data_IF_226089061511
#
_entry.id   IF_226089061511
#
_cell.length_a   1.000
_cell.length_b   1.000
_cell.length_c   1.000
_cell.angle_alpha   90.00
_cell.angle_beta   90.00
_cell.angle_gamma   90.00
#
_symmetry.space_group_name_H-M   'P 1'
#
loop_
_entity.id
_entity.type
_entity.pdbx_description
1 polymer ?
#
# COMPACT_ATOMS: atom_id res chain seq x y z
N UNK A 1 11.55 -5.81 25.50
CA UNK A 1 11.57 -4.85 23.83
C UNK A 1 12.88 -5.62 23.50
N UNK A 2 12.81 -5.53 21.84
CA UNK A 2 14.35 -6.07 20.73
C UNK A 2 15.05 -5.03 20.80
N UNK A 3 16.29 -5.10 21.20
CA UNK A 3 17.32 -4.07 20.82
C UNK A 3 17.18 -3.51 19.71
N UNK A 4 16.62 -2.25 19.38
CA UNK A 4 16.85 -1.68 18.01
C UNK A 4 18.54 -0.86 18.52
N UNK A 5 19.00 -0.79 17.05
CA UNK A 5 20.04 -0.06 16.53
C UNK A 5 19.97 1.14 16.54
N UNK A 6 18.81 1.26 16.28
CA UNK A 6 18.01 3.11 15.75
C UNK A 6 19.05 3.53 14.59
N UNK A 7 19.53 2.49 13.54
CA UNK A 7 20.35 2.74 12.52
C UNK A 7 20.01 2.01 11.25
N UNK A 8 20.25 2.09 10.56
CA UNK A 8 20.00 1.91 8.85
C UNK A 8 19.93 0.06 9.00
N UNK A 9 20.82 -0.49 9.92
CA UNK A 9 20.73 -2.14 10.40
C UNK A 9 19.42 -2.49 10.50
N UNK A 10 18.78 -1.78 11.59
CA UNK A 10 17.46 -2.19 11.82
C UNK A 10 16.33 -2.92 10.51
N UNK A 11 16.83 -2.14 9.50
CA UNK A 11 15.67 -2.64 7.88
C UNK A 11 16.20 -4.03 7.89
N UNK A 12 16.87 -4.39 8.41
CA UNK A 12 17.43 -6.22 7.99
C UNK A 12 16.19 -7.19 9.31
N UNK A 13 15.23 -5.93 10.48
CA UNK A 13 14.20 -6.21 10.58
C UNK A 13 12.87 -6.60 10.08
N UNK A 14 13.25 -6.08 8.71
CA UNK A 14 12.25 -6.25 7.89
C UNK A 14 11.50 -7.34 7.22
N UNK A 15 12.47 -8.49 7.21
CA UNK A 15 12.28 -9.69 6.99
C UNK A 15 11.05 -10.47 8.24
N UNK A 16 12.11 -10.32 9.18
CA UNK A 16 11.05 -10.77 10.43
C UNK A 16 9.58 -10.37 10.81
N UNK A 17 9.60 -8.70 10.01
CA UNK A 17 8.45 -7.86 10.33
C UNK A 17 7.61 -8.18 9.50
N UNK A 18 8.03 -8.36 7.91
CA UNK A 18 7.31 -8.66 7.18
C UNK A 18 6.53 -10.38 6.89
N UNK A 19 7.59 -11.14 8.03
CA UNK A 19 6.90 -12.57 7.63
C UNK A 19 6.03 -13.00 9.22
N UNK A 20 5.45 -11.78 9.36
CA UNK A 20 3.62 -11.79 10.00
C UNK A 20 2.44 -12.49 9.08
N UNK A 21 1.78 -13.54 9.80
CA UNK A 21 0.75 -13.95 8.77
C UNK A 21 -0.39 -12.96 8.46
N UNK A 22 -1.13 -12.45 9.66
CA UNK A 22 -1.85 -11.32 9.80
C UNK A 22 -1.47 -9.97 8.47
N UNK A 23 -0.63 -9.91 7.89
CA UNK A 23 -0.15 -9.12 6.98
C UNK A 23 0.28 -9.70 5.45
N UNK A 24 1.24 -10.77 5.83
CA UNK A 24 0.88 -11.58 4.36
C UNK A 24 -0.51 -11.65 3.84
N UNK A 25 -1.68 -12.28 4.54
CA UNK A 25 -3.09 -12.41 4.51
C UNK A 25 -3.81 -11.28 4.60
N UNK A 26 -3.79 -10.07 4.96
CA UNK A 26 -3.97 -8.97 4.57
C UNK A 26 -3.61 -7.98 2.96
N UNK A 27 -1.95 -8.56 2.53
CA UNK A 27 -1.23 -8.44 1.37
C UNK A 27 -2.04 -9.29 0.25
N UNK A 28 -1.93 -10.65 0.47
CA UNK A 28 -2.92 -11.49 -0.54
C UNK A 28 -4.20 -11.29 -0.57
N UNK A 29 -5.10 -10.74 0.46
CA UNK A 29 -6.26 -10.24 -0.02
C UNK A 29 -6.43 -9.16 -0.94
N UNK A 30 -5.71 -7.48 -0.30
CA UNK A 30 -5.46 -6.86 -1.03
C UNK A 30 -4.84 -7.24 -3.09
N UNK A 31 -4.15 -8.14 -2.86
CA UNK A 31 -3.68 -8.42 -3.85
C UNK A 31 -4.84 -9.09 -5.00
N UNK A 32 -5.17 -10.19 -4.61
CA UNK A 32 -6.29 -10.91 -4.83
C UNK A 32 -7.49 -9.82 -5.51
N UNK A 33 -8.46 -8.72 -4.53
CA UNK A 33 -9.31 -8.24 -4.78
C UNK A 33 -8.58 -6.93 -5.93
N UNK A 34 -7.48 -6.76 -5.96
CA UNK A 34 -7.10 -5.59 -6.97
C UNK A 34 -7.06 -6.74 -8.51
N UNK A 35 -6.49 -7.61 -8.37
CA UNK A 35 -6.95 -8.21 -9.32
C UNK A 35 -8.28 -8.72 -10.18
N UNK A 36 -8.75 -8.84 -9.03
CA UNK A 36 -10.57 -9.13 -9.23
C UNK A 36 -10.86 -8.30 -9.96
N UNK A 37 -11.00 -6.78 -9.56
CA UNK A 37 -10.91 -5.37 -10.13
C UNK A 37 -11.07 -4.77 -11.16
N UNK A 38 -9.44 -5.33 -11.36
CA UNK A 38 -8.65 -4.90 -12.21
C UNK A 38 -9.35 -5.74 -13.50
N UNK A 39 -9.29 -7.32 -13.70
CA UNK A 39 -10.03 -7.82 -14.73
C UNK A 39 -11.73 -7.55 -14.46
N UNK A 40 -12.23 -7.16 -14.04
CA UNK A 40 -13.59 -6.77 -13.76
C UNK A 40 -13.62 -5.31 -14.84
N UNK A 41 -12.57 -4.56 -14.30
CA UNK A 41 -12.85 -2.90 -14.98
C UNK A 41 -12.48 -2.68 -16.87
N UNK A 42 -11.67 -4.05 -16.75
CA UNK A 42 -11.53 -4.74 -18.02
C UNK A 42 -12.57 -4.77 -18.86
N UNK A 43 -13.02 -5.70 -18.77
CA UNK A 43 -14.64 -6.02 -19.11
C UNK A 43 -15.75 -5.05 -19.21
N UNK A 44 -15.44 -4.28 -18.23
CA UNK A 44 -16.14 -2.87 -18.64
C UNK A 44 -15.94 -1.49 -19.43
N UNK A 45 -14.59 -1.37 -19.74
CA UNK A 45 -13.88 -0.70 -20.12
C UNK A 45 -14.30 -1.31 -21.82
N UNK A 46 -14.10 -2.47 -22.25
CA UNK A 46 -13.75 -3.14 -23.32
C UNK A 46 -15.53 -2.53 -23.62
N UNK A 47 -16.76 -2.87 -23.05
CA UNK A 47 -18.10 -2.63 -23.05
C UNK A 47 -18.50 -1.26 -23.34
N UNK A 48 -17.34 0.15 -23.31
CA UNK A 48 -17.28 1.07 -23.08
C UNK A 48 -16.59 1.81 -24.08
N UNK A 49 -15.69 1.14 -25.12
CA UNK A 49 -14.63 1.36 -25.76
C UNK A 49 -13.78 1.99 -25.29
N UNK A 50 -13.71 1.89 -23.64
CA UNK A 50 -12.76 2.88 -23.70
C UNK A 50 -10.74 2.40 -23.57
N UNK A 51 -10.97 0.49 -23.66
CA UNK A 51 -10.05 0.10 -23.98
C UNK A 51 -10.26 -1.00 -24.88
N UNK A 52 -9.51 -1.54 -26.09
CA UNK A 52 -9.52 -2.33 -26.73
C UNK A 52 -9.11 -3.97 -26.25
N UNK A 53 -8.55 -3.67 -25.03
CA UNK A 53 -7.53 -4.83 -24.38
C UNK A 53 -8.79 -5.82 -23.73
N UNK A 54 -8.60 -7.08 -24.03
CA UNK A 54 -9.97 -7.87 -23.89
C UNK A 54 -9.43 -8.38 -22.38
N UNK A 55 -10.30 -8.55 -21.78
CA UNK A 55 -9.96 -8.64 -19.91
C UNK A 55 -8.69 -10.12 -19.87
N UNK A 56 -9.09 -11.28 -20.63
CA UNK A 56 -8.37 -12.10 -21.25
C UNK A 56 -6.78 -11.55 -20.97
N UNK A 57 -6.37 -10.78 -21.95
CA UNK A 57 -5.37 -10.68 -22.32
C UNK A 57 -4.38 -9.47 -21.05
N UNK A 58 -5.64 -8.75 -20.16
CA UNK A 58 -4.93 -8.39 -18.87
C UNK A 58 -4.70 -9.25 -18.09
N UNK A 59 -5.87 -10.21 -17.73
CA UNK A 59 -5.45 -11.53 -16.97
C UNK A 59 -4.14 -12.21 -17.31
N UNK A 60 -3.99 -12.71 -18.22
CA UNK A 60 -2.59 -13.12 -19.02
C UNK A 60 -1.23 -11.90 -18.47
N UNK A 61 -1.49 -10.66 -18.81
CA UNK A 61 -0.24 -9.57 -18.41
C UNK A 61 -0.13 -10.33 -16.78
N UNK A 62 -0.68 -10.52 -15.89
CA UNK A 62 -0.93 -10.57 -14.44
C UNK A 62 -0.59 -11.73 -14.14
N UNK A 63 -0.74 -12.62 -14.95
CA UNK A 63 -0.81 -14.25 -14.78
C UNK A 63 0.12 -14.86 -15.10
N UNK A 64 -0.02 -14.94 -16.30
CA UNK A 64 1.18 -15.40 -17.37
C UNK A 64 2.38 -14.81 -17.74
N UNK A 65 2.50 -13.68 -18.03
CA UNK A 65 3.80 -13.09 -18.06
C UNK A 65 4.05 -12.22 -16.82
N UNK A 66 4.00 -12.39 -16.10
CA UNK A 66 4.77 -11.47 -14.63
C UNK A 66 6.29 -11.06 -15.07
N UNK A 67 6.51 -11.27 -15.93
CA UNK A 67 7.94 -11.41 -16.37
C UNK A 67 7.74 -10.10 -17.43
N UNK A 68 6.71 -9.69 -17.73
CA UNK A 68 6.29 -7.98 -18.59
C UNK A 68 6.17 -6.87 -17.00
N UNK A 69 5.95 -7.41 -16.39
CA UNK A 69 5.61 -6.50 -15.21
C UNK A 69 6.69 -6.24 -13.94
N UNK A 70 6.86 -7.25 -13.69
CA UNK A 70 8.15 -7.50 -12.64
C UNK A 70 9.35 -7.29 -12.60
N UNK A 71 9.95 -6.57 -11.43
CA UNK A 71 11.71 -6.44 -11.79
C UNK A 71 12.62 -7.34 -12.13
N UNK A 72 13.70 -7.34 -12.37
CA UNK A 72 14.60 -8.09 -13.05
C UNK A 72 14.71 -9.14 -12.77
N UNK A 73 14.72 -9.08 -11.25
CA UNK A 73 14.92 -10.67 -10.50
C UNK A 73 13.83 -11.09 -10.23
N UNK A 74 12.54 -10.62 -10.13
CA UNK A 74 11.55 -11.48 -10.51
C UNK A 74 11.29 -12.14 -11.40
N UNK A 75 12.06 -11.77 -12.84
CA UNK A 75 11.82 -12.12 -13.98
C UNK A 75 12.81 -13.40 -13.66
N UNK A 76 14.06 -13.00 -13.53
CA UNK A 76 14.72 -14.04 -13.10
C UNK A 76 14.03 -15.33 -12.22
N UNK A 77 13.20 -15.71 -11.15
CA UNK A 77 12.42 -16.21 -9.87
C UNK A 77 11.55 -16.83 -10.96
N UNK A 78 10.87 -16.09 -11.89
CA UNK A 78 9.68 -16.61 -12.72
C UNK A 78 10.29 -17.28 -13.69
N UNK A 79 11.46 -16.59 -14.91
CA UNK A 79 11.76 -17.57 -15.89
C UNK A 79 12.60 -18.94 -15.02
N UNK A 80 12.99 -19.46 -14.17
CA UNK A 80 13.61 -20.70 -13.24
C UNK A 80 11.81 -21.41 -13.02
N UNK A 81 10.69 -20.93 -12.59
CA UNK A 81 9.20 -21.37 -12.47
C UNK A 81 9.03 -21.74 -14.28
N UNK A 82 9.20 -21.08 -14.98
CA UNK A 82 8.70 -21.56 -16.10
C UNK A 82 9.73 -22.48 -17.39
N UNK A 83 10.65 -22.54 -16.72
CA UNK A 83 11.94 -23.78 -17.79
C UNK A 83 13.03 -23.70 -16.27
N UNK A 84 12.58 -25.24 -16.19
CA UNK A 84 13.21 -26.13 -14.70
C UNK A 84 14.58 -26.70 -15.48
N UNK A 85 15.37 -25.33 -15.94
CA UNK A 85 16.56 -25.53 -15.84
C UNK A 85 17.48 -24.26 -15.56
N UNK A 86 18.25 -24.06 -14.83
CA UNK A 86 18.86 -22.70 -14.21
C UNK A 86 20.23 -23.45 -14.86
N UNK A 87 20.25 -22.29 -16.32
CA UNK A 87 20.91 -21.87 -16.95
C UNK A 87 20.56 -20.79 -18.18
N UNK A 88 22.02 -19.57 -17.38
CA UNK A 88 21.75 -18.69 -18.23
C UNK A 88 21.35 -17.38 -17.81
N UNK A 89 22.23 -16.41 -17.09
CA UNK A 89 21.57 -14.78 -16.97
C UNK A 89 22.12 -14.28 -18.33
N UNK A 90 20.81 -13.97 -19.13
CA UNK A 90 20.82 -13.07 -19.52
C UNK A 90 21.72 -11.74 -19.76
N UNK A 91 22.20 -11.53 -20.38
CA UNK A 91 23.12 -10.09 -21.07
C UNK A 91 21.80 -9.41 -22.12
N UNK A 92 21.56 -8.79 -21.33
CA UNK A 92 20.86 -7.98 -22.57
C UNK A 92 19.81 -6.40 -22.06
N UNK A 93 20.00 -5.11 -22.05
CA UNK A 93 19.37 -3.64 -21.88
C UNK A 93 18.93 -3.16 -20.62
N UNK A 94 18.37 -2.42 -20.63
CA UNK A 94 17.72 -1.48 -19.54
C UNK A 94 16.25 -2.30 -19.44
N UNK A 95 16.07 -1.88 -17.75
CA UNK A 95 14.39 -2.94 -17.60
C UNK A 95 13.49 -2.80 -18.51
N UNK A 96 12.60 -3.24 -19.48
CA UNK A 96 11.96 -3.16 -20.38
C UNK A 96 10.74 -2.02 -19.66
N UNK A 97 10.43 -2.55 -18.47
CA UNK A 97 9.54 -1.35 -17.76
C UNK A 97 9.71 0.30 -18.03
N UNK A 98 11.00 0.44 -17.75
CA UNK A 98 11.67 1.43 -18.16
C UNK A 98 11.16 1.94 -19.80
N UNK A 99 11.92 1.16 -20.46
CA UNK A 99 11.44 1.01 -22.30
C UNK A 99 10.00 1.33 -22.29
N UNK A 100 8.27 0.67 -21.74
CA UNK A 100 7.68 0.67 -21.66
C UNK A 100 7.13 2.21 -20.93
N UNK A 101 7.23 2.46 -20.09
CA UNK A 101 7.28 4.01 -19.36
C UNK A 101 7.84 4.87 -19.97
N UNK A 102 8.77 4.54 -20.46
CA UNK A 102 9.67 6.23 -21.34
C UNK A 102 9.05 5.72 -23.04
N UNK A 103 8.40 4.49 -23.66
CA UNK A 103 7.76 4.83 -24.54
C UNK A 103 6.22 5.54 -24.27
N UNK A 104 5.66 5.45 -23.20
CA UNK A 104 3.92 5.81 -23.22
C UNK A 104 4.23 7.09 -22.92
N UNK A 105 5.54 7.89 -22.75
CA UNK A 105 5.90 9.16 -22.07
C UNK A 105 5.70 9.76 -23.28
N UNK A 106 6.56 9.06 -23.99
CA UNK A 106 7.31 9.66 -25.26
C UNK A 106 6.44 9.31 -26.72
N UNK A 107 4.42 8.32 -26.53
CA UNK A 107 3.85 8.42 -27.82
C UNK A 107 3.03 9.77 -27.00
N UNK A 108 2.63 9.91 -25.74
CA UNK A 108 1.20 10.39 -24.97
C UNK A 108 0.34 9.51 -24.95
N UNK A 109 -0.44 9.73 -23.83
CA UNK A 109 -1.39 8.67 -23.45
C UNK A 109 -2.27 8.98 -24.08
N UNK A 110 -3.45 8.71 -24.82
CA UNK A 110 -4.59 8.96 -25.44
C UNK A 110 -5.73 9.48 -24.53
N UNK A 111 -6.27 10.59 -24.28
CA UNK A 111 -6.80 11.05 -23.60
C UNK A 111 -8.16 9.69 -22.86
N UNK A 112 -8.98 9.65 -23.52
CA UNK A 112 -9.70 8.06 -23.01
C UNK A 112 -9.07 6.88 -22.07
N UNK A 113 -7.76 6.41 -22.73
CA UNK A 113 -6.58 5.34 -22.14
C UNK A 113 -6.40 6.53 -20.55
N UNK A 114 -5.82 7.70 -20.60
CA UNK A 114 -6.04 8.12 -19.57
C UNK A 114 -6.77 8.38 -18.26
N UNK A 115 -8.10 8.53 -18.78
CA UNK A 115 -9.13 8.40 -17.60
C UNK A 115 -8.83 6.75 -17.48
N UNK A 116 -9.34 5.61 -18.08
CA UNK A 116 -9.24 4.32 -17.81
C UNK A 116 -8.19 4.13 -16.75
N UNK A 117 -7.04 4.37 -16.72
CA UNK A 117 -6.10 4.74 -16.27
C UNK A 117 -6.22 5.59 -14.31
N UNK A 118 -6.81 6.60 -14.54
CA UNK A 118 -7.28 7.00 -13.11
C UNK A 118 -8.11 6.54 -12.69
N UNK A 119 -9.29 6.04 -13.03
CA UNK A 119 -10.07 4.81 -12.64
C UNK A 119 -9.80 4.09 -12.06
N UNK A 120 -9.08 3.68 -12.21
CA UNK A 120 -8.15 1.83 -12.02
C UNK A 120 -7.34 2.24 -10.88
N UNK A 121 -6.26 3.90 -10.65
CA UNK A 121 -5.68 3.75 -9.96
C UNK A 121 -6.47 4.76 -8.69
N UNK A 122 -7.59 5.50 -8.70
CA UNK A 122 -8.40 5.75 -7.69
C UNK A 122 -8.98 4.28 -6.87
N UNK A 123 -9.46 3.51 -7.88
CA UNK A 123 -9.87 1.70 -6.72
C UNK A 123 -9.19 1.14 -6.20
N UNK A 124 -7.80 1.12 -6.89
CA UNK A 124 -6.47 0.27 -6.37
C UNK A 124 -6.57 1.30 -4.90
N UNK A 125 -6.36 2.68 -4.81
CA UNK A 125 -6.14 3.82 -3.66
C UNK A 125 -7.00 3.14 -3.13
N UNK A 126 -8.42 2.89 -3.28
CA UNK A 126 -9.30 2.78 -2.16
C UNK A 126 -9.49 1.24 -1.76
N UNK A 127 -8.92 0.65 -2.61
CA UNK A 127 -8.19 -0.94 -1.83
C UNK A 127 -7.06 -0.86 -0.62
N UNK A 128 -6.09 -0.11 -1.49
CA UNK A 128 -4.88 -0.21 -0.74
C UNK A 128 -4.79 0.79 0.34
N UNK A 129 -5.61 2.05 0.63
CA UNK A 129 -6.21 2.54 1.90
C UNK A 129 -6.18 1.64 2.79
N UNK A 130 -7.45 0.74 2.86
CA UNK A 130 -7.38 -0.21 4.01
C UNK A 130 -6.39 -1.51 4.39
N UNK A 131 -5.89 -1.95 3.04
CA UNK A 131 -5.17 -2.97 3.39
C UNK A 131 -3.96 -2.61 3.57
N UNK A 132 -3.31 -1.26 2.84
CA UNK A 132 -2.22 -1.39 3.23
C UNK A 132 -1.87 -0.23 4.62
N UNK A 133 -3.02 0.26 4.73
CA UNK A 133 -2.88 1.08 6.19
C UNK A 133 -3.08 0.15 7.36
N UNK A 134 -3.65 -0.76 6.85
CA UNK A 134 -3.74 -2.39 8.07
C UNK A 134 -2.48 -2.91 8.42
N UNK A 135 -1.78 -3.40 7.15
CA UNK A 135 -0.31 -3.36 7.11
C UNK A 135 0.97 -2.79 7.43
N UNK A 136 0.60 -1.19 7.63
CA UNK A 136 1.70 -0.45 8.00
C UNK A 136 1.51 -0.16 9.44
N UNK A 137 0.13 -0.28 10.13
CA UNK A 137 -0.30 -0.25 11.54
C UNK A 137 0.28 -1.49 12.12
N UNK A 138 0.22 -2.22 11.81
CA UNK A 138 0.86 -3.94 12.27
C UNK A 138 2.20 -3.58 12.39
N UNK A 139 2.73 -2.79 11.41
CA UNK A 139 4.25 -2.95 11.29
C UNK A 139 4.93 -2.04 12.12
N UNK A 140 4.29 -0.71 11.92
CA UNK A 140 4.35 0.52 13.28
C UNK A 140 4.55 -0.09 14.87
N UNK A 141 2.88 -0.76 15.42
CA UNK A 141 3.41 -1.33 16.63
C UNK A 141 4.32 -2.18 16.35
N UNK A 142 4.70 -3.36 15.77
CA UNK A 142 5.07 -4.23 16.26
C UNK A 142 7.00 -3.88 16.26
N UNK A 143 7.03 -2.54 15.53
CA UNK A 143 8.38 -2.20 15.62
C UNK A 143 8.95 -1.53 16.68
N UNK A 144 7.55 -0.59 16.99
CA UNK A 144 7.65 0.45 18.26
C UNK A 144 7.45 0.04 19.52
N UNK A 145 6.48 -0.81 20.11
CA UNK A 145 6.42 -1.54 20.90
C UNK A 145 6.70 -2.73 21.12
N UNK A 146 6.89 -3.85 20.19
CA UNK A 146 7.50 -5.16 20.15
C UNK A 146 6.41 -6.02 20.43
N UNK A 147 4.84 -5.50 20.12
CA UNK A 147 3.56 -6.17 20.42
C UNK A 147 2.86 -6.11 18.84
N UNK A 148 2.28 -7.26 18.94
CA UNK A 148 1.59 -7.77 18.08
C UNK A 148 0.08 -7.71 17.83
N UNK A 149 -0.79 -6.52 17.80
CA UNK A 149 -2.03 -6.22 17.43
C UNK A 149 -3.26 -6.72 16.90
N UNK A 150 -4.45 -6.65 17.18
CA UNK A 150 -4.98 -7.79 16.30
C UNK A 150 -5.15 -7.30 14.32
N UNK A 151 -5.74 -8.58 13.71
CA UNK A 151 -6.15 -7.96 12.54
C UNK A 151 -7.45 -7.28 12.33
N UNK A 152 -7.95 -7.66 13.54
CA UNK A 152 -9.42 -6.59 13.44
C UNK A 152 -9.19 -5.51 14.35
N UNK A 153 -8.09 -5.24 15.27
CA UNK A 153 -7.69 -4.20 15.75
C UNK A 153 -7.12 -3.05 14.11
N UNK A 154 -6.03 -3.17 13.67
CA UNK A 154 -5.59 -3.04 12.47
C UNK A 154 -6.25 -3.09 11.71
N UNK A 155 -7.45 -3.52 11.21
CA UNK A 155 -8.25 -3.22 9.65
C UNK A 155 -9.26 -2.03 10.34
N UNK A 156 -9.53 -1.88 11.69
CA UNK A 156 -10.35 -1.08 12.27
C UNK A 156 -9.80 0.37 12.14
N UNK A 157 -8.70 0.42 12.62
CA UNK A 157 -7.78 1.44 12.84
C UNK A 157 -7.79 2.24 11.16
N UNK A 158 -7.50 1.08 10.14
CA UNK A 158 -7.38 1.82 8.82
C UNK A 158 -8.78 1.85 8.35
N UNK A 159 -10.17 1.69 8.83
CA UNK A 159 -11.13 1.71 8.26
C UNK A 159 -11.43 3.18 9.00
N UNK A 160 -11.33 3.83 10.28
CA UNK A 160 -11.19 4.71 10.87
C UNK A 160 -10.60 6.25 10.31
N UNK A 161 -9.22 5.89 9.98
CA UNK A 161 -8.36 6.71 9.23
C UNK A 161 -8.84 6.40 7.67
N UNK A 162 -9.43 5.57 7.13
CA UNK A 162 -9.53 5.74 5.67
C UNK A 162 -9.60 6.84 4.76
N UNK A 163 -9.88 8.47 5.20
CA UNK A 163 -10.37 9.19 4.29
C UNK A 163 -8.94 10.18 4.40
N UNK A 164 -7.95 10.00 5.81
CA UNK A 164 -6.50 10.18 5.89
C UNK A 164 -5.55 9.43 4.79
N UNK A 165 -5.88 8.21 4.94
CA UNK A 165 -5.26 6.92 3.56
C UNK A 165 -5.24 7.44 2.35
N UNK A 166 -6.60 7.78 2.07
CA UNK A 166 -7.24 8.34 0.85
C UNK A 166 -6.62 9.42 -0.02
N UNK A 167 -6.72 10.51 0.89
CA UNK A 167 -6.43 11.81 0.33
C UNK A 167 -4.88 12.16 0.77
N UNK A 168 -3.72 11.65 1.15
CA UNK A 168 -2.54 12.18 1.32
C UNK A 168 -1.77 11.56 -0.19
N UNK A 169 -2.32 10.41 -0.85
CA UNK A 169 -1.51 10.68 -2.26
C UNK A 169 -2.28 11.69 -3.08
N UNK A 170 -3.58 11.71 -3.07
CA UNK A 170 -4.29 12.37 -3.74
C UNK A 170 -4.12 14.06 -3.83
N UNK A 171 -4.46 14.58 -2.48
CA UNK A 171 -4.31 16.05 -2.14
C UNK A 171 -2.86 16.89 -3.06
N UNK A 172 -2.10 16.19 -3.06
CA UNK A 172 -0.71 16.58 -3.88
C UNK A 172 -0.70 16.59 -5.01
N UNK A 173 -1.55 15.33 -5.98
CA UNK A 173 -2.13 15.56 -7.35
C UNK A 173 -3.20 16.63 -7.62
N UNK A 174 -3.84 16.41 -6.69
CA UNK A 174 -4.70 17.56 -6.92
C UNK A 174 -4.02 19.78 -7.11
N UNK A 175 -3.26 19.57 -5.76
CA UNK A 175 -2.43 20.48 -6.36
C UNK A 175 -1.35 20.84 -7.51
N UNK A 176 -1.01 19.76 -8.16
CA UNK A 176 -0.30 19.82 -9.37
C UNK A 176 -1.69 19.74 -10.74
N UNK A 177 -3.16 18.95 -10.19
CA UNK A 177 -3.82 19.51 -11.28
C UNK A 177 -4.16 20.94 -11.59
N UNK A 178 -4.09 21.60 -10.12
CA UNK A 178 -4.68 23.04 -9.71
C UNK A 178 -3.63 24.12 -10.66
N UNK A 179 -2.38 23.69 -10.09
CA UNK A 179 -1.43 25.00 -10.98
C UNK A 179 -1.30 24.56 -12.08
N UNK A 180 -1.10 23.70 -12.89
CA UNK A 180 -1.52 23.50 -13.96
C UNK A 180 -2.70 24.22 -14.90
N UNK A 181 -3.41 23.67 -14.13
CA UNK A 181 -4.74 24.65 -14.85
C UNK A 181 -4.24 26.00 -15.10
N UNK A 182 -3.85 26.50 -13.69
CA UNK A 182 -3.62 27.99 -14.03
C UNK A 182 -3.07 28.26 -15.34
N UNK A 183 -1.49 27.24 -15.32
CA UNK A 183 -1.23 27.65 -16.47
C UNK A 183 -1.66 27.86 -18.20
N UNK A 184 -2.40 26.55 -18.15
CA UNK A 184 -3.70 26.40 -19.07
C UNK A 184 -3.91 27.35 -19.55
N UNK A 185 -4.75 27.99 -17.96
CA UNK A 185 -6.02 29.29 -18.40
C UNK A 185 -4.95 30.21 -18.85
N UNK A 186 -4.11 30.47 -18.12
CA UNK A 186 -3.57 31.72 -18.15
C UNK A 186 -2.72 31.91 -20.21
N UNK A 187 -2.26 30.42 -20.24
CA UNK A 187 -2.00 30.39 -22.04
C UNK A 187 -3.08 30.54 -22.85
N UNK A 188 -4.41 30.56 -22.12
CA UNK A 188 -5.74 30.61 -22.98
C UNK A 188 -5.92 32.32 -23.57
N UNK A 189 -5.05 33.27 -22.03
CA UNK A 189 -5.30 34.34 -22.48
C UNK A 189 -4.92 34.77 -23.57
N UNK A 190 -3.73 34.23 -24.05
CA UNK A 190 -2.48 34.56 -24.80
C UNK A 190 -3.30 34.19 -26.29
N UNK A 191 -4.42 33.84 -26.47
CA UNK A 191 -5.72 33.60 -27.60
C UNK A 191 -6.08 34.67 -28.20
N UNK A 192 -5.78 35.84 -27.37
CA UNK A 192 -6.37 37.47 -27.80
C UNK A 192 -6.02 38.02 -28.84
N UNK A 193 -6.21 38.51 -29.75
CA UNK A 193 -5.17 39.22 -30.93
C UNK A 193 -4.91 40.53 -30.60
N UNK A 194 -3.88 40.57 -30.88
CA UNK A 194 -2.65 42.02 -30.02
C UNK A 194 -2.62 42.14 -28.87
N UNK A 195 -3.15 41.99 -27.93
CA UNK A 195 -3.16 41.89 -26.21
C UNK A 195 -2.94 40.61 -25.58
N UNK A 196 -3.07 39.73 -26.36
CA UNK A 196 -3.12 38.06 -25.11
C UNK A 196 -1.60 38.00 -25.09
N UNK A 197 -0.41 38.04 -26.09
CA UNK A 197 0.65 37.84 -26.02
C UNK A 197 1.44 38.63 -25.05
N UNK A 198 1.24 40.08 -24.92
CA UNK A 198 1.77 40.71 -23.97
C UNK A 198 0.89 40.49 -22.71
N UNK A 199 0.02 40.29 -22.27
CA UNK A 199 -0.48 39.60 -21.07
C UNK A 199 0.08 38.32 -20.30
N UNK A 200 -0.04 37.42 -21.87
CA UNK A 200 1.18 36.11 -20.70
C UNK A 200 2.78 36.10 -20.62
N UNK A 201 3.02 37.41 -21.12
CA UNK A 201 4.59 37.64 -21.16
C UNK A 201 5.09 38.45 -19.97
N UNK A 202 3.59 38.96 -19.26
CA UNK A 202 3.74 39.51 -18.15
C UNK A 202 2.98 38.81 -17.14
N UNK A 203 2.58 37.83 -17.44
CA UNK A 203 2.34 37.13 -16.49
C UNK A 203 3.14 36.08 -15.93
N UNK A 204 4.41 35.35 -16.93
CA UNK A 204 4.98 34.51 -17.03
C UNK A 204 5.72 34.22 -15.47
N UNK A 205 5.89 35.70 -15.17
CA UNK A 205 6.83 34.99 -13.52
C UNK A 205 5.86 34.00 -12.84
N UNK A 206 4.87 34.61 -12.85
CA UNK A 206 3.57 33.66 -12.07
C UNK A 206 3.39 32.03 -12.57
N UNK A 207 3.65 31.94 -14.18
CA UNK A 207 3.79 30.40 -14.61
C UNK A 207 4.97 29.80 -14.15
N UNK A 208 6.39 30.37 -14.08
CA UNK A 208 7.36 30.14 -13.78
C UNK A 208 7.12 29.77 -12.11
N UNK A 209 6.52 30.54 -11.50
CA UNK A 209 6.49 30.38 -10.02
C UNK A 209 5.94 29.04 -10.10
N UNK A 210 4.57 28.95 -10.61
CA UNK A 210 3.34 28.09 -10.73
C UNK A 210 4.09 26.59 -11.01
N UNK A 211 5.13 26.35 -12.09
CA UNK A 211 5.89 25.44 -12.81
C UNK A 211 6.69 25.05 -11.90
N UNK A 212 7.58 25.95 -10.89
CA UNK A 212 8.56 25.49 -9.67
C UNK A 212 7.99 24.52 -8.69
N UNK A 213 6.30 25.09 -8.10
CA UNK A 213 5.67 24.78 -6.87
C UNK A 213 5.12 22.91 -7.62
N UNK A 214 5.20 22.64 -8.86
CA UNK A 214 4.41 21.67 -9.56
C UNK A 214 5.65 20.64 -9.41
N UNK A 215 6.77 21.33 -9.98
CA UNK A 215 7.82 20.11 -9.93
C UNK A 215 8.26 19.81 -8.28
N UNK A 216 8.18 20.63 -7.45
CA UNK A 216 8.42 20.84 -5.75
C UNK A 216 7.27 19.43 -5.47
N UNK A 217 6.08 19.57 -5.84
CA UNK A 217 4.99 18.73 -5.32
C UNK A 217 5.01 17.42 -6.14
N UNK A 218 5.68 17.10 -7.09
CA UNK A 218 6.12 16.64 -8.00
C UNK A 218 7.12 15.32 -7.42
N UNK A 219 8.09 15.78 -7.01
CA UNK A 219 9.42 15.29 -6.15
C UNK A 219 9.17 14.82 -5.27
N UNK A 220 8.55 15.71 -4.49
CA UNK A 220 7.76 15.14 -2.56
C UNK A 220 6.96 13.66 -3.01
N UNK A 221 5.67 13.88 -4.42
CA UNK A 221 4.77 13.01 -4.24
C UNK A 221 5.62 11.14 -4.69
N UNK A 222 6.31 12.07 -5.58
CA UNK A 222 7.33 10.51 -6.04
C UNK A 222 8.16 9.91 -5.07
N UNK A 223 8.69 10.75 -4.51
CA UNK A 223 10.22 10.45 -3.52
C UNK A 223 9.34 10.01 -1.68
N UNK A 224 8.32 10.68 -1.89
CA UNK A 224 7.79 10.70 -0.44
C UNK A 224 6.61 10.15 0.03
N UNK A 225 5.87 9.20 -1.38
CA UNK A 225 4.77 8.49 -1.26
C UNK A 225 4.84 7.16 -0.21
N UNK A 226 5.85 6.29 -0.05
CA UNK A 226 6.26 5.43 0.70
C UNK A 226 5.99 5.59 2.61
N UNK A 227 6.44 6.90 2.71
CA UNK A 227 6.28 7.47 4.10
C UNK A 227 4.73 7.95 4.13
N UNK A 228 3.87 8.55 3.17
CA UNK A 228 2.85 9.06 3.84
C UNK A 228 1.88 8.18 4.67
N UNK A 229 1.57 6.81 4.08
CA UNK A 229 0.85 5.60 5.15
C UNK A 229 1.56 5.27 6.58
N UNK A 230 2.65 5.24 6.73
CA UNK A 230 3.20 4.86 7.75
C UNK A 230 2.98 6.35 8.45
N UNK A 231 3.43 7.64 8.14
CA UNK A 231 3.35 8.94 9.20
C UNK A 231 1.79 8.44 9.83
N UNK A 232 0.83 7.91 8.91
CA UNK A 232 -0.81 7.94 9.88
C UNK A 232 -0.82 6.90 10.66
N UNK A 233 -0.06 5.80 10.39
CA UNK A 233 -0.13 4.58 11.35
C UNK A 233 0.56 4.95 12.17
N UNK A 234 1.75 5.84 12.31
CA UNK A 234 2.63 6.06 13.79
C UNK A 234 1.93 7.44 14.27
N UNK A 235 1.96 8.12 13.82
CA UNK A 235 1.59 9.22 14.81
C UNK A 235 -0.09 9.46 14.90
N UNK A 236 -0.92 8.49 14.29
CA UNK A 236 -2.21 8.77 13.94
C UNK A 236 -3.31 10.22 13.32
N UNK A 237 -2.22 10.85 12.56
CA UNK A 237 -2.71 12.10 11.95
C UNK A 237 -3.33 11.88 10.84
N UNK A 238 -3.98 13.11 10.39
CA UNK A 238 -4.63 13.78 8.95
C UNK A 238 -3.81 13.55 7.28
N UNK A 239 -4.57 13.61 6.81
CA UNK A 239 -4.00 13.58 5.11
C UNK A 239 -2.23 14.60 4.99
N UNK A 240 -2.83 15.76 5.33
CA UNK A 240 -2.21 16.73 5.33
C UNK A 240 -0.86 17.20 6.07
N UNK A 241 -0.99 16.54 7.15
CA UNK A 241 0.07 16.24 8.21
C UNK A 241 1.23 14.97 7.69
N UNK A 242 0.57 13.72 7.06
CA UNK A 242 1.32 12.76 6.50
C UNK A 242 1.81 13.29 5.34
N UNK A 243 1.48 14.56 4.40
CA UNK A 243 2.02 15.04 3.51
C UNK A 243 3.41 15.85 3.88
N UNK A 244 3.21 16.79 4.85
CA UNK A 244 3.92 17.61 5.43
C UNK A 244 5.09 16.76 5.99
N UNK A 245 4.79 16.25 6.85
CA UNK A 245 6.05 14.99 7.04
C UNK A 245 6.86 14.47 6.53
N UNK A 246 6.03 13.43 5.86
CA UNK A 246 6.74 13.02 4.10
C UNK A 246 7.46 13.81 3.42
N UNK A 247 6.86 15.13 3.16
CA UNK A 247 8.02 16.22 2.56
C UNK A 247 9.27 16.56 3.15
N UNK A 248 8.71 17.12 4.55
CA UNK A 248 9.76 17.14 5.67
C UNK A 248 11.03 16.58 5.63
N UNK A 249 10.71 15.13 5.70
CA UNK A 249 12.18 14.02 6.26
C UNK A 249 12.24 13.99 4.43
N UNK A 250 12.00 13.87 3.38
CA UNK A 250 12.94 14.01 1.95
C UNK A 250 13.72 14.93 1.74
N UNK A 251 13.20 15.91 2.09
CA UNK A 251 13.84 17.63 1.88
C UNK A 251 15.00 17.75 2.98
N UNK A 252 14.95 17.42 4.16
CA UNK A 252 15.58 17.70 5.09
C UNK A 252 16.37 16.80 5.22
N UNK A 253 16.79 15.20 4.71
CA UNK A 253 17.91 14.40 4.92
C UNK A 253 17.89 13.60 3.68
N UNK A 254 17.69 14.27 2.56
CA UNK A 254 17.76 13.46 1.19
C UNK A 254 18.69 11.99 0.95
N UNK A 255 19.85 12.42 1.49
CA UNK A 255 20.77 11.52 1.17
C UNK A 255 20.64 10.08 2.32
N UNK A 256 20.39 10.54 3.24
CA UNK A 256 20.14 9.49 4.72
C UNK A 256 18.66 8.92 3.81
N UNK A 257 17.42 9.45 3.52
CA UNK A 257 16.20 8.96 2.71
C UNK A 257 16.59 7.86 1.75
N UNK A 258 17.90 8.26 0.60
CA UNK A 258 17.87 7.84 -0.46
C UNK A 258 18.92 5.81 -0.23
N UNK A 259 19.91 6.48 1.33
CA UNK A 259 20.31 4.81 1.63
C UNK A 259 19.91 4.19 1.77
N UNK A 260 18.23 5.16 3.19
CA UNK A 260 17.83 3.93 3.62
C UNK A 260 16.73 2.99 2.26
N UNK A 261 16.54 3.26 1.48
CA UNK A 261 15.84 3.07 0.48
C UNK A 261 16.28 1.81 -0.32
N UNK A 262 18.10 2.61 -0.88
CA UNK A 262 18.54 1.68 -1.44
C UNK A 262 18.82 0.23 -0.91
N UNK A 263 19.37 0.42 0.78
CA UNK A 263 19.14 -0.35 1.64
C UNK A 263 17.92 -1.65 1.73
N UNK A 264 16.99 -0.77 1.87
CA UNK A 264 15.74 -1.54 2.03
C UNK A 264 15.31 -2.34 0.49
N UNK A 265 15.12 -1.69 0.04
CA UNK A 265 14.94 -2.46 -1.73
C UNK A 265 15.84 -3.50 -1.87
N UNK A 266 17.47 -3.51 -1.64
CA UNK A 266 18.47 -4.35 -2.22
C UNK A 266 18.25 -5.88 -0.99
N UNK A 267 18.24 -5.25 0.27
CA UNK A 267 17.58 -6.35 1.12
C UNK A 267 16.15 -7.06 1.03
N UNK A 268 14.97 -6.06 0.70
CA UNK A 268 14.14 -6.79 -0.12
C UNK A 268 13.77 -7.23 -0.99
N UNK A 269 14.75 -6.98 -2.29
CA UNK A 269 14.61 -8.31 -3.62
C UNK A 269 15.24 -9.56 -2.85
N UNK A 270 16.85 -9.48 -1.97
CA UNK A 270 17.34 -11.00 -1.96
C UNK A 270 15.83 -11.73 -0.99
N UNK A 271 14.95 -10.61 -0.10
CA UNK A 271 14.25 -11.72 0.74
C UNK A 271 13.01 -12.46 0.06
N UNK A 272 12.36 -11.54 -0.68
CA UNK A 272 11.32 -11.88 -2.00
C UNK A 272 11.92 -12.99 -2.67
N UNK A 273 12.85 -12.57 -3.41
CA UNK A 273 13.54 -13.75 -3.94
C UNK A 273 13.56 -14.94 -3.04
N UNK A 274 14.05 -15.11 -2.18
CA UNK A 274 14.18 -16.03 -1.00
C UNK A 274 12.59 -16.69 -1.02
N UNK A 275 12.01 -15.79 -0.50
CA UNK A 275 10.29 -16.71 -0.34
C UNK A 275 9.85 -17.08 -1.67
N UNK A 276 9.68 -16.20 -2.93
CA UNK A 276 9.18 -16.88 -4.06
C UNK A 276 10.12 -18.27 -4.28
N UNK A 277 11.52 -18.36 -4.18
CA UNK A 277 12.22 -19.47 -4.22
C UNK A 277 12.00 -20.34 -3.67
N UNK A 278 11.57 -20.36 -2.16
CA UNK A 278 10.78 -21.31 -1.41
C UNK A 278 9.63 -21.55 -1.95
N UNK A 279 8.92 -20.82 -2.33
CA UNK A 279 7.14 -21.31 -2.57
C UNK A 279 7.50 -22.29 -3.74
N UNK A 280 8.10 -21.39 -4.94
CA UNK A 280 8.73 -22.49 -5.96
C UNK A 280 9.02 -23.94 -5.58
N UNK A 281 10.09 -24.17 -4.71
CA UNK A 281 10.27 -25.64 -4.62
C UNK A 281 9.08 -26.53 -3.94
N UNK A 282 8.62 -25.57 -3.11
CA UNK A 282 7.22 -26.30 -2.12
C UNK A 282 6.54 -26.55 -2.88
N UNK A 283 6.33 -25.73 -3.64
CA UNK A 283 5.23 -26.40 -4.92
C UNK A 283 5.30 -27.13 -5.80
N UNK A 284 6.68 -27.17 -6.18
CA UNK A 284 7.35 -28.31 -7.02
C UNK A 284 7.30 -29.72 -6.43
N UNK A 285 8.43 -29.69 -5.13
CA UNK A 285 8.23 -30.68 -4.65
C UNK A 285 6.93 -31.47 -4.08
N UNK A 286 6.04 -30.56 -3.94
CA UNK A 286 4.45 -31.16 -3.94
C UNK A 286 3.58 -31.83 -4.95
N UNK A 287 4.30 -30.96 -6.47
CA UNK A 287 3.43 -31.56 -7.24
C UNK A 287 4.26 -32.76 -8.15
N UNK A 288 5.89 -32.75 -7.64
CA UNK A 288 6.61 -33.74 -8.62
C UNK A 288 6.25 -35.52 -7.50
N UNK A 289 6.13 -35.32 -6.28
CA UNK A 289 6.08 -36.10 -5.32
C UNK A 289 4.82 -37.06 -5.46
N UNK A 290 3.41 -35.66 -5.79
CA UNK A 290 1.86 -36.12 -6.12
C UNK A 290 2.17 -36.81 -7.63
N UNK A 291 3.29 -36.54 -8.53
CA UNK A 291 3.18 -37.48 -9.73
C UNK A 291 3.94 -39.05 -9.17
N UNK A 292 4.87 -38.81 -8.63
CA UNK A 292 5.07 -40.21 -8.51
C UNK A 292 4.29 -41.22 -8.01
N UNK A 293 3.31 -40.61 -7.13
CA UNK A 293 2.52 -41.22 -6.49
C UNK A 293 1.14 -41.39 -7.36
N UNK A 294 0.59 -40.71 -8.01
CA UNK A 294 -0.03 -41.06 -8.73
C UNK A 294 -0.23 -41.21 -10.47
N UNK A 295 0.96 -40.87 -10.74
CA UNK A 295 1.41 -41.25 -11.89
C UNK A 295 0.81 -40.16 -13.07
N UNK A 296 0.73 -40.34 -14.43
CA UNK A 296 0.39 -39.90 -15.79
C UNK A 296 -1.16 -39.23 -15.36
N UNK A 297 -2.12 -39.69 -14.48
CA UNK A 297 -2.99 -39.25 -14.26
C UNK A 297 -3.06 -37.57 -13.60
N UNK A 298 -2.05 -37.48 -12.70
CA UNK A 298 -1.97 -36.71 -12.00
C UNK A 298 -1.34 -35.30 -12.46
N UNK A 299 -0.24 -35.89 -13.73
CA UNK A 299 -0.44 -34.60 -15.21
C UNK A 299 -1.14 -34.25 -15.87
N UNK A 300 -1.82 -35.17 -16.07
CA UNK A 300 -3.07 -34.66 -16.57
C UNK A 300 -4.14 -33.56 -15.98
N UNK A 301 -4.10 -33.28 -14.86
CA UNK A 301 -4.50 -33.29 -13.61
C UNK A 301 -3.81 -31.09 -13.49
N UNK A 302 -2.60 -31.51 -13.30
CA UNK A 302 -1.93 -30.07 -12.53
C UNK A 302 -1.09 -29.50 -13.89
N UNK A 303 -0.98 -30.21 -15.32
CA UNK A 303 -1.21 -29.41 -16.50
C UNK A 303 -2.27 -28.59 -16.32
N UNK A 304 -3.28 -29.31 -16.63
CA UNK A 304 -4.77 -28.39 -16.26
C UNK A 304 -4.40 -27.17 -15.82
N UNK A 305 -4.35 -27.27 -15.02
CA UNK A 305 -4.47 -26.20 -13.70
C UNK A 305 -3.39 -25.12 -13.72
N UNK A 306 -2.39 -25.53 -14.65
CA UNK A 306 -1.08 -24.73 -14.62
C UNK A 306 -1.24 -23.71 -15.98
N UNK A 307 -2.13 -24.58 -17.15
CA UNK A 307 -2.38 -23.51 -18.20
C UNK A 307 -3.08 -22.59 -17.94
N UNK A 308 -4.39 -23.12 -16.94
CA UNK A 308 -5.67 -22.13 -16.45
C UNK A 308 -4.74 -21.06 -15.59
N UNK A 309 -4.15 -21.30 -14.79
CA UNK A 309 -3.28 -20.32 -13.80
C UNK A 309 -2.48 -19.25 -14.41
N UNK A 310 -1.09 -19.83 -15.55
CA UNK A 310 -0.05 -19.34 -16.31
C UNK A 310 -0.86 -18.83 -17.70
N UNK A 311 -2.13 -18.79 -18.20
CA UNK A 311 -2.01 -18.80 -19.64
C UNK A 311 -1.50 -19.59 -20.78
N UNK A 312 -2.27 -19.85 -21.74
CA UNK A 312 -1.67 -20.79 -22.88
C UNK A 312 -0.14 -20.33 -23.24
N UNK A 313 0.69 -20.97 -23.70
CA UNK A 313 1.70 -20.46 -23.79
C UNK A 313 2.29 -19.61 -25.56
N UNK A 314 1.18 -19.93 -25.98
CA UNK A 314 1.09 -19.08 -27.39
C UNK A 314 -0.27 -18.05 -27.84
N UNK A 315 -0.72 -16.55 -27.96
CA UNK A 315 -1.05 -16.13 -28.06
C UNK A 315 -2.32 -16.56 -29.01
N UNK A 316 -1.71 -17.46 -30.14
CA UNK A 316 -2.84 -18.57 -31.43
C UNK A 316 -3.24 -19.83 -30.93
N UNK A 317 -3.11 -20.31 -29.73
CA UNK A 317 -3.87 -21.55 -28.93
C UNK A 317 -5.14 -21.01 -27.94
N UNK A 318 -6.12 -21.24 -28.42
CA UNK A 318 -7.24 -21.03 -27.78
C UNK A 318 -6.90 -20.97 -25.78
N UNK A 319 -7.52 -20.39 -25.01
CA UNK A 319 -7.13 -20.39 -24.01
C UNK A 319 -8.31 -21.74 -23.45
N UNK A 320 -7.65 -22.53 -23.46
CA UNK A 320 -8.36 -24.23 -22.85
C UNK A 320 -8.69 -23.94 -21.14
N UNK A 321 -9.65 -23.83 -21.18
CA UNK A 321 -10.61 -23.81 -19.85
C UNK A 321 -10.85 -25.16 -19.50
N UNK A 322 -10.48 -25.27 -18.10
CA UNK A 322 -10.90 -27.34 -17.13
C UNK A 322 -11.73 -27.59 -18.48
N UNK A 323 -12.52 -26.67 -18.67
CA UNK A 323 -13.71 -27.48 -19.62
C UNK A 323 -13.73 -28.11 -20.47
N UNK A 324 -12.53 -27.75 -21.39
CA UNK A 324 -11.68 -27.81 -23.33
C UNK A 324 -10.93 -28.10 -23.08
N UNK A 325 -9.83 -28.83 -21.94
CA UNK A 325 -9.13 -29.89 -21.65
C UNK A 325 -10.01 -31.27 -21.08
N UNK A 326 -9.47 -32.33 -22.37
CA UNK A 326 -9.97 -33.41 -22.25
C UNK A 326 -9.86 -34.38 -21.14
N UNK A 327 -10.29 -33.92 -20.14
CA UNK A 327 -10.83 -34.53 -18.54
C UNK A 327 -11.98 -35.29 -18.58
N UNK A 328 -12.24 -36.65 -18.81
CA UNK A 328 -13.47 -37.45 -19.53
C UNK A 328 -14.27 -37.58 -18.30
N UNK A 329 -13.29 -37.53 -16.82
CA UNK A 329 -14.32 -37.63 -15.55
C UNK A 329 -14.33 -36.03 -15.10
N UNK A 330 -15.77 -36.18 -14.46
CA UNK A 330 -16.27 -34.86 -13.18
C UNK A 330 -15.22 -34.59 -12.27
N UNK A 331 -14.64 -36.27 -11.81
CA UNK A 331 -13.39 -36.58 -10.42
C UNK A 331 -12.69 -35.30 -10.59
N UNK A 332 -12.16 -35.62 -12.23
CA UNK A 332 -10.77 -34.96 -12.68
C UNK A 332 -10.86 -33.54 -13.19
N UNK A 333 -12.11 -32.92 -12.99
CA UNK A 333 -12.39 -31.71 -12.82
C UNK A 333 -12.09 -31.10 -11.72
N UNK A 334 -12.90 -31.25 -10.86
CA UNK A 334 -13.23 -31.08 -9.82
C UNK A 334 -11.71 -31.08 -9.11
N UNK A 335 -10.67 -32.39 -9.11
CA UNK A 335 -9.61 -32.20 -8.86
C UNK A 335 -8.29 -31.04 -9.65
N UNK A 336 -9.00 -30.39 -11.12
CA UNK A 336 -8.68 -29.23 -11.24
C UNK A 336 -8.18 -28.32 -11.13
N UNK A 337 -10.01 -28.05 -10.64
CA UNK A 337 -10.06 -27.01 -9.89
C UNK A 337 -9.72 -26.54 -8.66
N UNK A 338 -9.27 -28.15 -7.79
CA UNK A 338 -8.80 -27.53 -6.40
C UNK A 338 -7.63 -27.83 -6.42
N UNK A 339 -6.85 -27.85 -7.29
CA UNK A 339 -5.62 -28.01 -7.46
C UNK A 339 -4.78 -26.71 -8.04
N UNK A 340 -5.96 -25.90 -8.95
CA UNK A 340 -5.41 -24.63 -9.33
C UNK A 340 -5.74 -23.77 -8.10
N UNK A 341 -6.92 -23.77 -7.04
CA UNK A 341 -6.97 -22.89 -6.28
C UNK A 341 -6.33 -23.28 -4.85
N UNK A 342 -5.58 -23.98 -5.03
CA UNK A 342 -4.39 -24.55 -4.14
C UNK A 342 -3.43 -23.70 -4.13
N UNK A 343 -2.90 -23.93 -5.68
CA UNK A 343 -1.73 -23.17 -6.77
C UNK A 343 -1.89 -21.48 -6.43
N UNK A 344 -3.35 -21.01 -6.68
CA UNK A 344 -3.77 -19.74 -6.28
C UNK A 344 -3.44 -19.09 -4.75
N UNK A 345 -3.83 -19.64 -3.92
CA UNK A 345 -3.56 -19.42 -2.87
C UNK A 345 -2.35 -19.16 -2.65
N UNK A 346 -1.29 -20.51 -2.69
CA UNK A 346 0.21 -20.61 -2.58
C UNK A 346 0.95 -19.10 -3.37
N UNK A 347 0.29 -18.73 -4.24
CA UNK A 347 1.41 -17.60 -5.05
C UNK A 347 0.13 -16.68 -4.47
N UNK A 348 -0.87 -16.28 -4.36
CA UNK A 348 -1.18 -15.20 -3.21
C UNK A 348 -0.52 -14.80 -2.16
N UNK A 349 -0.15 -15.92 -0.87
CA UNK A 349 0.50 -15.93 -0.06
C UNK A 349 2.22 -14.82 -0.31
N UNK A 350 2.72 -16.03 -1.06
CA UNK A 350 3.97 -15.39 -2.26
C UNK A 350 3.78 -13.53 -2.32
N UNK A 351 2.99 -13.49 -3.02
CA UNK A 351 2.91 -12.01 -3.41
C UNK A 351 2.22 -11.14 -1.94
N UNK A 352 1.55 -11.61 -1.56
CA UNK A 352 0.92 -11.09 0.37
C UNK A 352 2.61 -10.62 0.99
N UNK A 353 3.23 -11.71 0.69
CA UNK A 353 4.93 -11.42 1.19
C UNK A 353 5.34 -10.61 0.60
N UNK A 354 5.31 -10.28 -0.24
CA UNK A 354 6.04 -9.22 -1.09
C UNK A 354 5.65 -7.59 -0.74
N UNK A 355 4.68 -7.72 -0.79
CA UNK A 355 3.38 -6.19 -0.53
C UNK A 355 3.45 -6.48 1.30
N UNK A 356 3.73 -7.03 2.16
CA UNK A 356 3.90 -7.29 3.43
C UNK A 356 5.46 -6.14 3.70
N UNK A 357 6.26 -6.61 3.24
CA UNK A 357 7.95 -6.23 2.75
C UNK A 357 7.52 -4.89 2.49
N UNK A 358 7.44 -4.31 1.69
CA UNK A 358 7.46 -3.30 1.13
C UNK A 358 6.80 -2.11 2.19
N UNK A 359 5.78 -1.99 2.74
CA UNK A 359 4.83 -1.47 3.55
C UNK A 359 5.85 -1.58 4.98
N UNK A 360 6.06 -2.70 5.33
CA UNK A 360 6.90 -2.93 6.55
C UNK A 360 8.40 -2.23 6.62
N UNK A 361 9.15 -2.47 5.39
CA UNK A 361 10.01 -1.51 5.12
C UNK A 361 10.21 0.44 4.87
N UNK A 362 8.69 0.46 4.55
CA UNK A 362 8.40 1.71 4.44
C UNK A 362 8.09 2.61 5.92
N UNK A 363 7.66 1.59 6.37
CA UNK A 363 7.27 1.85 7.86
C UNK A 363 8.48 2.13 9.10
N UNK A 364 10.05 1.11 8.29
CA UNK A 364 10.77 1.03 9.57
C UNK A 364 11.38 2.33 8.67
N UNK A 365 11.87 2.52 7.29
CA UNK A 365 12.52 3.91 7.05
C UNK A 365 11.54 4.99 7.50
N UNK A 366 10.36 5.02 7.58
CA UNK A 366 9.46 6.33 8.63
C UNK A 366 10.25 6.16 9.33
N UNK A 367 10.20 5.39 10.67
CA UNK A 367 10.52 5.89 12.12
C UNK A 367 11.90 5.88 12.12
N UNK A 368 13.05 5.73 10.93
CA UNK A 368 14.37 6.05 10.90
C UNK A 368 14.38 7.44 10.31
N UNK A 369 14.18 7.81 9.69
CA UNK A 369 13.84 9.04 9.44
C UNK A 369 12.96 9.82 10.43
N UNK A 370 11.93 9.86 11.23
CA UNK A 370 11.47 10.81 12.15
C UNK A 370 12.13 10.88 13.35
N UNK A 371 13.21 9.67 13.73
CA UNK A 371 14.07 10.23 14.74
C UNK A 371 15.47 11.02 13.93
N UNK A 372 15.53 10.77 12.73
CA UNK A 372 17.12 11.56 12.61
C UNK A 372 16.30 13.12 12.20
N UNK A 373 15.05 13.33 12.02
CA UNK A 373 14.61 14.95 11.60
C UNK A 373 14.51 15.53 12.84
N UNK A 374 13.21 14.57 13.59
CA UNK A 374 12.60 15.34 14.57
C UNK A 374 12.88 14.80 15.60
N UNK A 375 13.95 14.10 16.02
CA UNK A 375 14.97 13.58 17.28
C UNK A 375 13.50 12.56 18.07
N UNK A 376 12.05 12.31 17.79
CA UNK A 376 11.31 11.21 18.28
C UNK A 376 12.09 10.03 18.33
N UNK A 377 12.00 9.16 19.56
CA UNK A 377 12.30 7.74 19.78
C UNK A 377 11.40 6.84 18.57
N UNK A 378 12.24 5.92 18.43
CA UNK A 378 11.35 5.12 17.53
C UNK A 378 10.40 4.07 18.30
N UNK A 379 10.25 3.98 19.88
CA UNK A 379 9.37 3.39 20.21
C UNK A 379 8.00 3.91 20.17
N UNK A 380 8.07 5.73 20.41
CA UNK A 380 6.94 6.41 20.20
C UNK A 380 5.74 5.85 18.52
N UNK A 381 4.92 5.09 19.01
CA UNK A 381 3.63 5.07 18.37
C UNK A 381 2.21 5.76 19.34
N UNK A 382 1.58 6.37 18.24
CA UNK A 382 0.11 6.77 18.32
C UNK A 382 -0.77 5.35 19.00
N UNK A 383 -1.14 5.43 20.35
CA UNK A 383 -2.11 4.09 20.74
C UNK A 383 -3.87 4.81 20.98
N UNK A 384 -4.56 3.91 20.30
CA UNK A 384 -5.99 4.71 20.60
C UNK A 384 -6.38 4.99 21.89
N UNK A 385 -5.94 3.64 22.87
CA UNK A 385 -6.31 3.59 24.46
C UNK A 385 -5.40 4.45 24.95
N UNK A 386 -4.32 5.25 25.00
CA UNK A 386 -3.62 6.59 25.84
C UNK A 386 -4.35 7.29 25.85
N UNK A 387 -5.36 8.00 24.27
CA UNK A 387 -6.31 8.79 24.10
C UNK A 387 -7.28 8.68 24.75
N UNK A 388 -7.95 8.07 24.90
CA UNK A 388 -9.22 7.40 25.61
C UNK A 388 -9.19 7.76 27.19
N UNK A 389 -7.93 7.27 27.35
CA UNK A 389 -7.24 7.68 28.49
C UNK A 389 -7.37 9.09 29.55
N UNK A 390 -6.97 9.71 28.29
CA UNK A 390 -6.57 11.36 28.54
C UNK A 390 -7.63 11.69 28.89
N UNK A 391 -8.90 11.61 27.85
CA UNK A 391 -10.21 12.51 27.64
C UNK A 391 -10.45 12.24 29.07
N UNK A 392 -10.42 13.73 29.97
CA UNK A 392 -11.36 13.80 31.35
C UNK A 392 -13.19 12.77 31.06
N UNK A 393 -12.90 12.38 32.24
CA UNK A 393 -14.40 11.45 32.17
C UNK A 393 -15.06 12.45 32.82
N UNK A 394 -15.84 12.85 31.59
CA UNK A 394 -16.63 13.93 32.42
C UNK A 394 -17.73 13.62 33.12
N UNK A 395 -17.98 13.02 34.10
CA UNK A 395 -19.00 12.83 35.58
C UNK A 395 -19.42 13.76 35.46
N UNK A 396 -20.70 14.14 35.30
CA UNK A 396 -21.81 15.18 36.12
C UNK A 396 -21.30 15.56 37.36
N UNK A 397 -21.35 16.62 37.71
CA UNK A 397 -21.41 16.69 38.67
C UNK A 397 -22.24 16.50 39.95
N UNK A 398 -22.06 15.49 40.65
CA UNK A 398 -22.87 14.49 41.66
C UNK A 398 -23.53 16.23 42.70
N UNK A 399 -24.69 16.49 42.38
CA UNK A 399 -25.41 18.01 42.99
C UNK A 399 -25.00 17.52 44.52
N UNK A 400 -23.98 18.12 44.78
CA UNK A 400 -23.67 18.77 46.44
C UNK A 400 -25.31 18.74 47.22
N UNK A 401 -24.81 17.80 47.98
CA UNK A 401 -26.22 18.13 49.22
C UNK A 401 -25.75 19.33 50.09
N UNK A 402 -26.34 20.06 49.62
CA UNK A 402 -26.23 21.44 50.38
C UNK A 402 -26.14 21.36 51.94
N UNK A 403 -25.39 22.24 53.06
CA UNK A 403 -24.99 21.94 54.16
C UNK A 403 -26.49 21.90 54.94
N UNK A 404 -27.10 21.21 56.07
CA UNK A 404 -27.75 22.06 56.45
C UNK A 404 -27.60 22.32 57.92
N UNK A 405 -28.20 23.65 57.80
CA UNK A 405 -28.07 24.60 59.14
C UNK A 405 -28.35 23.82 60.64
N UNK A 406 -27.06 23.80 60.58
CA UNK A 406 -26.87 23.13 62.56
C UNK A 406 -27.06 24.41 62.97
N UNK A 407 -28.24 24.55 64.23
CA UNK A 407 -28.17 24.66 65.57
C UNK A 407 -27.94 26.07 65.68
N UNK A 408 -28.68 27.32 66.01
CA UNK A 408 -29.21 28.14 66.31
C UNK A 408 -28.37 28.10 68.47
N UNK A 409 -27.71 28.89 68.22
CA UNK A 409 -26.46 28.93 69.86
C UNK A 409 -27.74 29.56 70.57
N UNK A 410 -27.85 28.98 71.87
CA UNK A 410 -29.03 29.60 73.02
C UNK A 410 -28.49 30.58 73.40
N UNK A 411 -29.77 31.68 73.85
CA UNK A 411 -29.83 32.87 74.08
C UNK A 411 -29.36 32.79 76.21
N UNK A 412 -28.43 33.28 76.43
CA UNK A 412 -28.02 33.72 77.76
C UNK A 412 -29.22 34.44 78.38
N UNK A 413 -29.78 33.58 79.66
CA UNK A 413 -30.21 34.54 80.43
C UNK A 413 -29.65 35.80 81.69
N UNK A 414 -29.92 36.80 81.28
CA UNK A 414 -29.18 38.10 82.05
C UNK A 414 -30.23 38.38 83.72
N UNK A 415 -29.36 38.09 84.47
CA UNK A 415 -29.07 38.19 85.98
C UNK A 415 -30.34 39.62 86.01
N UNK A 416 -31.05 39.19 86.77
CA UNK A 416 -31.64 40.44 88.09
C UNK A 416 -30.97 41.08 88.99
N UNK A 417 -31.52 42.40 88.99
CA UNK A 417 -30.63 43.40 90.07
C UNK A 417 -31.23 43.18 91.35
N UNK A 418 -30.66 42.95 92.45
CA UNK A 418 -30.93 43.10 94.05
C UNK A 418 -31.65 43.94 94.34
N UNK A 419 -32.88 43.63 95.58
CA UNK A 419 -33.59 44.04 96.03
C UNK A 419 -34.26 45.47 96.51
N UNK A 420 -34.56 46.36 96.62
CA UNK A 420 -34.81 47.58 97.64
C UNK A 420 -35.46 46.87 98.87
N UNK A 421 -35.61 46.95 99.53
CA UNK A 421 -36.64 46.69 101.16
C UNK A 421 -36.65 45.68 101.94
#
# INVERSE_FOLDING_TARGET
MRELKQDWRDLFLGFRIALDAKKILLGAAGVALSVLVICFLAFIFKGFGLSDTPPEQVADAIFAHPSKWAPGLARAGWRSIRTLQLTGLPQEGPPQLARIVWQSVRNGIEPKEAVGFAIVGIILLVIWSLFGGGITRIAAVDLAKDERIELAEATKFSAKKFWSYFWSPIVPILGIVFFALCNILGGLVGRIPFVGELLVAIGLPLAFLSGFLIVLILVGLLVGLGLMFPTISAEGTDAFDAISRAYSYVYSKPWRFIWLNLVATAYGIACIAFVMLFTCLMTKVTLDTGHIGMGKKFDMIRTSAKETLMGAKDAATPRTTISELNLKKPTERIAAYLVLLWLAIVLALGYGYAVSFCFSSDTITYFLMRKAVDGTDVTEVYMEEEEEEAKPTAEPPKPAEAPKPEGAAPAAPTEPPKTTT
#
